data_IF_110870098077
#
_entry.id   IF_110870098077
#
_cell.length_a   1.000
_cell.length_b   1.000
_cell.length_c   1.000
_cell.angle_alpha   90.00
_cell.angle_beta   90.00
_cell.angle_gamma   90.00
#
_symmetry.space_group_name_H-M   'P 1'
#
loop_
_entity.id
_entity.type
_entity.pdbx_description
1 polymer ?
#
# COMPACT_ATOMS: atom_id res chain seq x y z
N UNK A 1 11.36 -40.36 24.70
CA UNK A 1 12.51 -39.13 24.31
C UNK A 1 12.42 -38.89 23.13
N UNK A 2 11.79 -37.73 22.52
CA UNK A 2 11.51 -37.78 21.44
C UNK A 2 12.76 -37.53 20.05
N UNK A 3 12.35 -37.95 19.32
CA UNK A 3 13.62 -38.44 18.17
C UNK A 3 14.71 -37.09 17.81
N UNK A 4 15.59 -36.86 17.39
CA UNK A 4 16.28 -35.83 17.15
C UNK A 4 15.90 -34.77 16.32
N UNK A 5 14.98 -34.95 14.82
CA UNK A 5 14.55 -34.42 14.46
C UNK A 5 13.66 -33.66 14.73
N UNK A 6 11.87 -34.01 15.71
CA UNK A 6 11.49 -33.54 16.43
C UNK A 6 11.70 -32.47 17.54
N UNK A 7 13.20 -32.60 17.83
CA UNK A 7 13.65 -31.48 19.04
C UNK A 7 14.20 -30.62 18.08
N UNK A 8 14.43 -30.87 17.31
CA UNK A 8 15.25 -29.10 16.00
C UNK A 8 14.12 -28.82 15.81
N UNK A 9 13.08 -29.36 14.89
CA UNK A 9 11.80 -28.72 14.77
C UNK A 9 10.96 -28.31 16.06
N UNK A 10 10.81 -28.41 16.62
CA UNK A 10 9.91 -28.04 18.15
C UNK A 10 11.18 -26.89 18.68
N UNK A 11 12.54 -26.92 18.68
CA UNK A 11 13.16 -25.65 18.94
C UNK A 11 13.10 -24.67 17.99
N UNK A 12 12.89 -24.65 16.31
CA UNK A 12 13.07 -24.14 15.60
C UNK A 12 11.25 -23.03 15.98
N UNK A 13 10.52 -24.27 16.29
CA UNK A 13 8.98 -23.42 16.35
C UNK A 13 9.01 -22.20 17.15
N UNK A 14 9.69 -22.72 18.57
CA UNK A 14 10.03 -21.91 19.53
C UNK A 14 11.09 -20.43 19.48
N UNK A 15 11.61 -20.68 18.21
CA UNK A 15 12.18 -19.49 17.87
C UNK A 15 12.02 -18.10 17.32
N UNK A 16 11.03 -19.35 16.05
CA UNK A 16 9.96 -18.67 15.54
C UNK A 16 9.09 -17.69 16.34
N UNK A 17 8.09 -18.05 17.20
CA UNK A 17 7.37 -17.39 18.02
C UNK A 17 8.26 -16.41 18.67
N UNK A 18 9.32 -16.47 19.38
CA UNK A 18 10.47 -15.93 20.02
C UNK A 18 10.39 -14.95 19.42
N UNK A 19 10.87 -14.85 17.80
CA UNK A 19 11.61 -13.73 16.96
C UNK A 19 9.60 -12.69 16.37
N UNK A 20 8.71 -13.64 16.30
CA UNK A 20 7.55 -12.58 15.88
C UNK A 20 7.19 -11.72 17.01
N UNK A 21 7.29 -12.54 18.36
CA UNK A 21 6.89 -12.02 19.45
C UNK A 21 7.57 -10.89 19.62
N UNK A 22 8.94 -10.49 18.96
CA UNK A 22 10.50 -9.63 19.46
C UNK A 22 9.52 -8.41 18.31
N UNK A 23 9.16 -8.80 17.36
CA UNK A 23 8.81 -7.82 16.02
C UNK A 23 7.62 -7.31 16.60
N UNK A 24 6.34 -7.87 16.96
CA UNK A 24 5.17 -7.08 17.46
C UNK A 24 5.49 -6.33 18.18
N UNK A 25 6.96 -6.85 19.89
CA UNK A 25 7.33 -5.69 20.20
C UNK A 25 7.85 -4.43 20.02
N UNK A 26 8.78 -4.70 19.04
CA UNK A 26 9.39 -3.73 18.61
C UNK A 26 8.36 -2.97 18.08
N UNK A 27 7.11 -3.06 17.05
CA UNK A 27 6.47 -2.65 16.30
C UNK A 27 5.54 -1.53 17.83
N UNK A 28 4.80 -2.27 18.77
CA UNK A 28 4.53 -1.41 19.86
C UNK A 28 5.28 -0.63 20.43
N UNK A 29 6.65 -0.47 20.79
CA UNK A 29 7.49 0.19 21.24
C UNK A 29 7.57 1.55 20.38
N UNK A 30 7.70 1.21 19.16
CA UNK A 30 8.23 2.30 17.93
C UNK A 30 6.57 3.06 17.59
N UNK A 31 5.49 2.38 17.92
CA UNK A 31 4.70 3.18 17.34
C UNK A 31 4.17 3.96 19.17
N UNK A 32 4.62 3.33 19.81
CA UNK A 32 4.47 4.49 21.41
C UNK A 32 5.66 5.46 21.23
N UNK A 33 6.93 5.02 20.85
CA UNK A 33 7.60 6.41 20.67
C UNK A 33 7.17 7.78 19.89
N UNK A 34 6.55 7.22 18.13
CA UNK A 34 5.98 8.01 17.31
C UNK A 34 4.86 8.60 17.68
N UNK A 35 3.78 7.68 18.75
CA UNK A 35 2.89 8.45 19.29
C UNK A 35 3.27 9.80 20.65
N UNK A 36 4.39 9.47 21.36
CA UNK A 36 4.53 10.40 22.58
C UNK A 36 5.32 11.56 22.08
N UNK A 37 6.02 11.56 21.03
CA UNK A 37 7.04 12.45 20.31
C UNK A 37 5.89 13.69 19.51
N UNK A 38 4.55 13.03 19.12
CA UNK A 38 3.95 13.92 18.23
C UNK A 38 3.49 13.66 16.61
N UNK A 39 4.69 12.93 16.43
CA UNK A 39 4.89 11.97 15.15
C UNK A 39 4.15 11.52 14.47
N UNK A 40 3.46 10.81 15.47
CA UNK A 40 1.94 10.15 14.80
C UNK A 40 1.21 10.91 13.78
N UNK A 41 1.28 10.87 11.98
CA UNK A 41 0.11 11.47 11.55
C UNK A 41 -0.68 10.23 11.07
N UNK A 42 -2.19 10.40 11.16
CA UNK A 42 -3.03 9.91 10.16
C UNK A 42 -3.33 9.85 8.87
N UNK A 43 -3.35 8.89 8.21
CA UNK A 43 -3.72 8.81 6.60
C UNK A 43 -4.97 8.46 6.37
N UNK A 44 -5.94 9.39 6.69
CA UNK A 44 -7.32 9.12 6.29
C UNK A 44 -7.61 9.40 4.74
N UNK A 45 -8.45 7.49 4.87
CA UNK A 45 -8.23 7.36 3.48
C UNK A 45 -10.15 6.86 3.55
N UNK A 46 -10.56 6.72 2.10
CA UNK A 46 -11.79 6.44 1.64
C UNK A 46 -11.95 4.77 2.01
N UNK A 47 -12.64 4.49 3.36
CA UNK A 47 -12.95 3.34 3.50
C UNK A 47 -13.88 2.45 3.96
N UNK A 48 -14.40 1.36 3.73
CA UNK A 48 -15.73 0.87 3.76
C UNK A 48 -15.82 -0.13 5.42
N UNK A 49 -15.95 -0.03 6.50
CA UNK A 49 -15.11 -0.44 7.51
C UNK A 49 -15.78 -2.17 7.52
N UNK A 50 -16.77 -2.34 7.02
CA UNK A 50 -16.97 -3.92 6.88
C UNK A 50 -16.18 -4.61 6.21
N UNK A 51 -15.34 -4.30 5.27
CA UNK A 51 -14.44 -4.96 4.35
C UNK A 51 -13.16 -5.15 5.51
N UNK A 52 -13.06 -4.22 6.60
CA UNK A 52 -11.47 -4.58 7.54
C UNK A 52 -12.28 -5.07 8.55
N UNK A 53 -13.21 -4.91 9.25
CA UNK A 53 -13.61 -6.13 10.11
C UNK A 53 -13.48 -7.50 9.37
N UNK A 54 -14.20 -7.80 8.61
CA UNK A 54 -14.30 -8.96 7.78
C UNK A 54 -13.04 -9.63 7.43
N UNK A 55 -11.45 -8.52 7.20
CA UNK A 55 -10.33 -8.56 6.99
C UNK A 55 -9.93 -9.56 8.65
N UNK A 56 -10.24 -8.56 9.70
CA UNK A 56 -9.96 -9.00 10.99
C UNK A 56 -10.49 -10.18 11.13
N UNK A 57 -11.75 -10.73 10.69
CA UNK A 57 -12.20 -12.13 11.19
C UNK A 57 -11.51 -12.98 10.57
N UNK A 58 -11.02 -12.66 9.24
CA UNK A 58 -10.16 -13.78 8.42
C UNK A 58 -8.39 -14.00 9.32
N UNK A 59 -8.19 -13.34 9.91
CA UNK A 59 -6.90 -13.41 9.90
C UNK A 59 -7.06 -14.49 11.49
N UNK A 60 -8.01 -13.74 12.08
CA UNK A 60 -8.24 -14.28 13.53
C UNK A 60 -8.97 -16.14 13.52
N UNK A 61 -9.61 -16.25 12.48
CA UNK A 61 -10.87 -17.52 12.25
C UNK A 61 -9.85 -18.68 12.75
N UNK A 62 -8.77 -19.18 11.94
CA UNK A 62 -7.43 -19.57 12.11
C UNK A 62 -7.25 -19.99 13.85
N UNK A 63 -7.19 -18.81 14.25
CA UNK A 63 -6.52 -18.77 15.70
C UNK A 63 -7.46 -19.29 16.50
N UNK A 64 -9.03 -18.73 16.34
CA UNK A 64 -9.82 -19.25 17.36
C UNK A 64 -10.44 -20.77 16.99
N UNK A 65 -10.58 -21.30 15.98
CA UNK A 65 -11.06 -22.55 15.29
C UNK A 65 -9.97 -23.30 16.22
N UNK A 66 -8.40 -22.92 16.02
CA UNK A 66 -7.19 -24.29 16.87
C UNK A 66 -7.33 -24.18 17.92
N UNK A 67 -8.27 -22.44 18.95
CA UNK A 67 -8.23 -23.02 20.14
C UNK A 67 -9.81 -23.21 20.67
N UNK A 68 -10.68 -23.56 19.86
CA UNK A 68 -12.07 -23.95 19.95
C UNK A 68 -12.94 -23.29 20.22
N UNK A 69 -12.82 -21.99 19.45
CA UNK A 69 -13.87 -20.54 20.54
C UNK A 69 -14.32 -20.50 18.81
N UNK A 70 -15.68 -20.06 18.84
CA UNK A 70 -16.14 -19.49 17.52
C UNK A 70 -15.76 -18.02 17.64
N UNK A 71 -15.66 -17.38 16.40
CA UNK A 71 -15.47 -15.98 16.28
C UNK A 71 -16.62 -15.21 15.51
N UNK A 72 -17.68 -14.79 15.83
CA UNK A 72 -18.81 -14.56 15.40
C UNK A 72 -18.92 -12.62 15.07
N UNK A 73 -18.90 -12.14 13.82
CA UNK A 73 -19.06 -11.19 12.96
C UNK A 73 -20.73 -10.48 13.04
N UNK A 74 -21.11 -9.65 13.48
CA UNK A 74 -22.72 -9.30 13.47
C UNK A 74 -22.29 -7.76 12.78
N UNK A 75 -22.90 -7.36 11.51
CA UNK A 75 -23.12 -6.02 10.63
C UNK A 75 -24.17 -5.90 10.77
N UNK A 76 -24.51 -4.44 10.73
CA UNK A 76 -26.02 -3.71 10.41
C UNK A 76 -26.38 -3.41 8.89
N UNK A 77 -27.47 -3.88 9.11
CA UNK A 77 -28.11 -4.22 7.78
C UNK A 77 -28.13 -2.88 7.28
N UNK A 78 -27.55 -1.48 7.65
CA UNK A 78 -27.53 0.09 6.56
C UNK A 78 -26.53 -0.09 5.56
N UNK A 79 -27.14 0.30 4.60
CA UNK A 79 -25.81 0.43 3.36
C UNK A 79 -24.76 0.81 3.53
N UNK A 80 -23.43 0.34 4.02
CA UNK A 80 -22.48 0.54 4.57
C UNK A 80 -21.99 2.16 3.64
N UNK A 81 -22.08 2.56 4.25
CA UNK A 81 -21.26 4.28 3.41
C UNK A 81 -19.90 4.12 3.66
N UNK A 82 -18.98 4.79 2.68
CA UNK A 82 -17.80 4.40 3.25
C UNK A 82 -17.45 5.99 3.96
N UNK A 83 -16.40 5.93 5.03
CA UNK A 83 -16.02 6.95 6.06
C UNK A 83 -15.07 6.98 5.92
N UNK A 84 -14.14 8.58 6.01
CA UNK A 84 -12.60 8.34 6.20
C UNK A 84 -11.88 8.60 7.05
N UNK A 85 -11.14 7.04 7.06
CA UNK A 85 -10.16 6.64 8.19
C UNK A 85 -9.16 6.10 7.77
N UNK A 86 -7.77 6.20 8.77
CA UNK A 86 -7.08 5.50 8.56
C UNK A 86 -7.25 3.80 8.81
N UNK A 87 -7.03 3.39 7.52
CA UNK A 87 -7.56 1.78 7.45
C UNK A 87 -6.43 0.87 8.09
N UNK A 88 -5.08 1.03 8.04
CA UNK A 88 -3.85 0.67 9.28
C UNK A 88 -4.14 0.73 10.88
N UNK A 89 -4.74 2.03 10.63
CA UNK A 89 -4.60 2.05 12.26
C UNK A 89 -5.82 1.26 12.39
N UNK A 90 -6.99 1.94 12.21
CA UNK A 90 -8.41 1.02 12.25
C UNK A 90 -8.04 -0.35 13.07
N UNK A 91 -7.42 -1.24 11.64
CA UNK A 91 -7.36 -2.39 11.63
C UNK A 91 -6.15 -3.06 12.91
N UNK A 92 -5.21 -1.85 13.21
CA UNK A 92 -4.08 -2.57 14.13
C UNK A 92 -5.01 -2.49 15.05
N UNK A 93 -6.00 -1.51 16.24
CA UNK A 93 -7.03 -1.63 16.95
C UNK A 93 -7.34 -2.99 17.29
N UNK A 94 -8.62 -3.16 16.08
CA UNK A 94 -9.20 -4.30 15.92
C UNK A 94 -8.74 -5.75 16.42
N UNK A 95 -7.58 -5.60 15.41
CA UNK A 95 -6.52 -7.01 15.84
C UNK A 95 -6.18 -6.98 17.06
N UNK A 96 -5.55 -6.14 17.96
CA UNK A 96 -5.21 -5.91 19.14
C UNK A 96 -6.34 -6.18 20.02
N UNK A 97 -7.60 -5.59 19.88
CA UNK A 97 -8.93 -6.09 21.35
C UNK A 97 -9.09 -7.46 20.72
N UNK A 98 -9.29 -8.06 19.37
CA UNK A 98 -9.26 -9.82 19.01
C UNK A 98 -8.59 -10.37 19.55
N UNK A 99 -7.88 -10.53 19.19
CA UNK A 99 -5.89 -11.23 19.60
C UNK A 99 -6.23 -11.20 21.13
N UNK A 100 -6.26 -10.09 22.21
CA UNK A 100 -6.61 -10.43 23.53
C UNK A 100 -8.08 -10.71 23.73
N UNK A 101 -8.81 -11.03 23.11
CA UNK A 101 -10.44 -11.42 23.33
C UNK A 101 -10.05 -12.93 23.07
N UNK A 102 -9.30 -13.35 22.13
CA UNK A 102 -8.69 -15.05 21.83
C UNK A 102 -7.69 -15.36 23.08
N UNK A 103 -6.96 -14.86 23.47
CA UNK A 103 -5.94 -15.15 24.24
C UNK A 103 -7.00 -15.52 25.51
N UNK A 104 -7.55 -14.65 25.95
CA UNK A 104 -8.19 -14.47 27.63
C UNK A 104 -9.31 -15.19 27.46
N UNK A 105 -9.91 -15.77 26.21
CA UNK A 105 -10.90 -16.89 26.27
C UNK A 105 -10.79 -18.48 26.57
N UNK A 106 -11.00 -19.08 27.11
CA UNK A 106 -10.71 -20.58 27.17
C UNK A 106 -11.52 -21.01 26.26
N UNK A 107 -12.72 -21.11 26.43
CA UNK A 107 -13.77 -21.69 25.61
C UNK A 107 -15.13 -20.54 25.35
N UNK A 108 -16.10 -20.80 24.46
CA UNK A 108 -16.84 -19.83 24.35
C UNK A 108 -16.44 -19.48 22.82
N UNK A 109 -17.27 -17.81 22.87
CA UNK A 109 -16.94 -17.24 21.76
C UNK A 109 -16.34 -15.98 21.98
N UNK A 110 -16.15 -15.33 21.15
CA UNK A 110 -15.61 -14.02 20.42
C UNK A 110 -16.65 -13.63 19.56
N UNK A 111 -17.20 -11.80 19.70
CA UNK A 111 -18.24 -11.75 18.64
C UNK A 111 -17.38 -10.04 18.47
N UNK A 112 -17.70 -9.65 17.16
CA UNK A 112 -17.13 -8.69 16.86
C UNK A 112 -19.02 -7.88 16.13
N UNK A 113 -19.14 -6.78 16.97
CA UNK A 113 -20.48 -5.78 16.36
C UNK A 113 -20.31 -4.91 15.44
N UNK A 114 -20.29 -4.51 14.60
CA UNK A 114 -20.39 -3.06 13.66
C UNK A 114 -21.68 -2.48 13.46
N UNK A 115 -21.83 -1.39 14.70
CA UNK A 115 -23.16 -0.32 14.24
C UNK A 115 -22.44 0.97 13.32
N UNK A 116 -22.98 1.00 12.29
CA UNK A 116 -23.42 2.38 11.95
C UNK A 116 -24.38 3.16 11.88
N UNK A 117 -24.49 4.21 12.30
CA UNK A 117 -25.30 5.05 12.12
C UNK A 117 -25.24 6.61 11.70
N UNK A 118 -25.82 6.86 10.67
CA UNK A 118 -25.70 8.25 10.19
C UNK A 118 -26.01 9.72 11.12
N UNK A 119 -25.03 10.38 11.60
CA UNK A 119 -26.03 12.18 11.91
C UNK A 119 -26.58 12.85 10.92
N UNK A 120 -25.91 12.84 10.19
CA UNK A 120 -26.23 14.15 9.10
C UNK A 120 -25.63 13.75 7.53
N UNK A 121 -25.67 14.35 6.48
CA UNK A 121 -24.70 14.19 5.30
C UNK A 121 -23.74 14.04 5.45
N UNK A 122 -22.87 15.05 6.55
CA UNK A 122 -21.39 14.44 6.23
C UNK A 122 -20.68 13.57 7.56
N UNK A 123 -21.50 12.69 8.49
CA UNK A 123 -20.94 12.14 9.62
C UNK A 123 -21.72 10.83 9.79
N UNK A 124 -20.95 10.16 10.17
CA UNK A 124 -21.55 8.94 11.35
C UNK A 124 -21.00 8.92 12.15
N UNK A 125 -22.06 8.22 13.01
CA UNK A 125 -20.95 7.56 14.27
C UNK A 125 -21.16 6.38 14.31
N UNK A 126 -20.12 5.76 14.82
CA UNK A 126 -19.53 4.33 13.93
C UNK A 126 -19.12 3.49 15.83
N UNK A 127 -19.96 2.78 16.15
CA UNK A 127 -19.94 1.62 17.11
C UNK A 127 -19.08 0.48 17.03
N UNK A 128 -18.13 0.07 17.17
CA UNK A 128 -17.35 -1.33 17.28
C UNK A 128 -17.55 -1.72 18.59
N UNK A 129 -17.99 -2.99 19.06
CA UNK A 129 -17.83 -4.11 19.79
C UNK A 129 -17.07 -4.89 20.14
N UNK A 130 -16.00 -5.89 20.43
CA UNK A 130 -14.99 -6.52 20.84
C UNK A 130 -15.68 -6.65 22.05
N UNK A 131 -16.46 -8.49 22.07
CA UNK A 131 -17.19 -8.94 23.28
C UNK A 131 -16.53 -10.47 23.44
N UNK A 132 -15.89 -10.91 24.67
CA UNK A 132 -15.84 -12.20 25.09
C UNK A 132 -16.34 -12.77 25.57
N UNK A 133 -15.88 -14.08 26.11
CA UNK A 133 -16.86 -14.73 26.96
C UNK A 133 -15.92 -15.18 28.05
N UNK A 134 -14.44 -14.95 28.09
CA UNK A 134 -13.77 -15.08 28.79
C UNK A 134 -13.52 -14.85 30.08
N UNK A 135 -12.64 -14.99 31.21
CA UNK A 135 -11.68 -14.80 32.17
C UNK A 135 -13.08 -13.60 33.04
N UNK A 136 -12.82 -12.67 32.19
CA UNK A 136 -13.23 -11.15 32.40
C UNK A 136 -12.33 -10.57 33.69
N UNK A 137 -12.21 -9.57 33.72
CA UNK A 137 -11.22 -8.55 34.58
C UNK A 137 -12.28 -7.56 35.99
N UNK A 138 -11.22 -7.93 37.03
CA UNK A 138 -11.85 -7.15 38.44
C UNK A 138 -11.88 -5.68 38.05
N UNK A 139 -12.80 -5.03 38.96
CA UNK A 139 -13.18 -3.46 38.56
C UNK A 139 -11.82 -3.00 39.39
N UNK A 140 -10.87 -3.39 40.37
CA UNK A 140 -9.58 -3.18 40.53
C UNK A 140 -8.75 -2.71 39.32
N UNK A 141 -8.43 -3.89 38.44
CA UNK A 141 -7.34 -3.78 37.21
C UNK A 141 -7.94 -3.04 36.08
N UNK A 142 -9.18 -3.16 35.81
CA UNK A 142 -10.01 -2.07 34.73
C UNK A 142 -9.10 -0.80 34.64
N UNK A 143 -8.98 0.29 35.82
CA UNK A 143 -9.04 1.40 35.09
C UNK A 143 -7.13 1.55 35.20
N UNK A 144 -6.67 0.41 35.70
CA UNK A 144 -5.38 0.69 35.21
C UNK A 144 -4.66 0.07 33.65
N UNK A 145 -5.27 -0.82 33.26
CA UNK A 145 -5.53 -2.22 32.39
C UNK A 145 -4.51 -0.98 30.67
N UNK A 146 -5.58 0.87 30.50
CA UNK A 146 -4.82 1.41 29.70
C UNK A 146 -3.78 1.97 29.98
N UNK A 147 -2.91 2.15 31.25
CA UNK A 147 -1.75 2.33 31.63
C UNK A 147 -0.60 1.49 30.34
N UNK A 148 0.71 2.20 29.71
CA UNK A 148 1.79 1.77 29.27
C UNK A 148 2.40 0.75 30.43
N UNK A 149 2.82 -0.90 29.95
CA UNK A 149 3.19 -1.33 30.28
C UNK A 149 2.37 -2.35 31.96
N UNK A 150 1.60 -1.87 31.61
CA UNK A 150 0.40 -3.34 32.95
C UNK A 150 -0.41 -4.20 32.36
N UNK A 151 0.37 -5.07 32.89
CA UNK A 151 -0.02 -6.49 33.04
C UNK A 151 -0.71 -7.11 34.08
N UNK A 152 -2.12 -7.65 34.52
CA UNK A 152 -3.15 -7.99 35.49
C UNK A 152 -2.88 -9.02 35.39
N UNK A 153 -1.79 -10.26 36.55
CA UNK A 153 -1.68 -11.31 36.61
C UNK A 153 -2.50 -11.79 37.60
N UNK A 154 -3.39 -12.99 37.73
CA UNK A 154 -3.29 -13.64 38.90
C UNK A 154 -2.73 -15.06 38.66
N UNK A 155 -1.88 -15.86 39.03
CA UNK A 155 -1.47 -17.18 38.64
C UNK A 155 -1.06 -17.94 37.66
N UNK A 156 0.39 -18.46 38.00
CA UNK A 156 0.90 -19.33 37.04
C UNK A 156 0.54 -19.82 35.69
N UNK A 157 1.30 -18.15 34.54
CA UNK A 157 2.10 -18.59 33.57
C UNK A 157 1.66 -17.28 32.94
N UNK A 158 2.90 -16.61 32.59
CA UNK A 158 3.03 -15.27 32.27
C UNK A 158 2.91 -15.56 30.23
N UNK A 159 2.17 -15.19 30.20
CA UNK A 159 2.17 -16.00 28.49
C UNK A 159 2.08 -14.52 28.12
N UNK A 160 3.39 -13.85 27.67
CA UNK A 160 3.41 -13.42 26.66
C UNK A 160 2.63 -12.18 26.18
N UNK A 161 2.69 -10.66 26.40
CA UNK A 161 2.24 -9.53 26.04
C UNK A 161 2.77 -8.21 26.16
N UNK A 162 3.33 -7.24 26.01
CA UNK A 162 3.86 -5.87 25.81
C UNK A 162 3.23 -5.32 27.31
N UNK A 163 2.01 -5.29 27.10
CA UNK A 163 1.19 -4.35 28.23
C UNK A 163 1.23 -3.22 27.29
N UNK A 164 0.99 -3.03 26.24
CA UNK A 164 1.02 -1.89 25.29
C UNK A 164 -0.29 -1.70 24.49
N UNK A 165 -0.68 -2.47 24.24
CA UNK A 165 -1.57 -3.03 23.09
C UNK A 165 -2.50 -2.10 23.54
N UNK A 166 -3.22 -2.09 24.96
CA UNK A 166 -4.76 -1.19 25.34
C UNK A 166 -4.44 0.20 25.18
N UNK A 167 -2.74 0.44 25.52
CA UNK A 167 -2.73 1.70 25.75
C UNK A 167 -2.68 2.44 24.42
N UNK A 168 -1.72 1.87 23.20
CA UNK A 168 -1.65 2.01 22.10
C UNK A 168 -3.34 2.09 21.44
N UNK A 169 -4.27 1.70 21.69
CA UNK A 169 -5.54 1.11 21.11
C UNK A 169 -6.19 2.54 21.41
N UNK A 170 -6.43 2.82 22.87
CA UNK A 170 -6.78 3.75 23.29
C UNK A 170 -6.49 4.97 22.93
N UNK A 171 -4.80 5.16 22.25
CA UNK A 171 -4.45 6.79 21.68
C UNK A 171 -4.63 7.00 19.99
N UNK A 172 -4.90 5.72 19.54
CA UNK A 172 -4.96 5.62 18.10
C UNK A 172 -6.23 6.05 18.48
N UNK A 173 -7.40 5.67 18.91
CA UNK A 173 -9.34 6.16 19.47
C UNK A 173 -8.75 7.58 19.47
N UNK A 174 -7.89 8.02 20.21
CA UNK A 174 -7.96 9.18 20.74
C UNK A 174 -7.69 10.44 19.19
N UNK A 175 -6.53 9.60 18.44
CA UNK A 175 -5.96 10.34 17.64
C UNK A 175 -7.18 10.43 16.23
N UNK A 176 -7.78 9.81 16.48
CA UNK A 176 -9.15 9.60 15.39
C UNK A 176 -10.35 10.15 15.61
N UNK A 177 -10.13 10.37 16.88
CA UNK A 177 -11.37 11.75 17.47
C UNK A 177 -12.17 10.72 18.21
N UNK A 178 -12.37 9.73 18.18
CA UNK A 178 -13.14 8.87 19.50
C UNK A 178 -12.84 8.40 20.66
N UNK A 179 -13.72 7.65 21.26
CA UNK A 179 -13.44 7.05 22.36
C UNK A 179 -13.48 5.82 22.71
N UNK A 180 -12.87 5.01 23.90
CA UNK A 180 -12.74 3.75 24.28
C UNK A 180 -13.52 3.37 25.57
N UNK A 181 -14.47 2.71 25.29
CA UNK A 181 -15.07 1.93 27.04
C UNK A 181 -15.31 0.59 27.16
N UNK A 182 -14.59 0.11 28.49
CA UNK A 182 -14.24 -1.30 28.64
C UNK A 182 -15.38 -1.45 29.33
N UNK A 183 -16.12 -2.88 29.50
CA UNK A 183 -17.26 -3.09 30.16
C UNK A 183 -16.35 -4.83 30.44
N UNK A 184 -16.12 -5.01 32.02
CA UNK A 184 -16.12 -6.70 32.06
C UNK A 184 -16.08 -7.05 33.51
N UNK A 185 -16.59 -8.39 33.31
CA UNK A 185 -17.50 -8.92 34.67
C UNK A 185 -16.15 -10.13 35.14
N UNK A 186 -15.98 -10.07 36.09
CA UNK A 186 -14.79 -11.75 36.58
C UNK A 186 -16.02 -13.06 36.12
N UNK A 187 -15.89 -13.81 35.36
CA UNK A 187 -15.92 -15.13 34.79
C UNK A 187 -17.43 -14.97 33.65
N UNK A 188 -17.82 -13.69 33.45
CA UNK A 188 -18.52 -13.51 32.43
C UNK A 188 -17.82 -13.10 31.13
N UNK A 189 -16.64 -12.65 31.17
CA UNK A 189 -15.49 -11.69 30.04
C UNK A 189 -15.89 -10.38 29.74
N UNK A 190 -15.27 -9.96 28.63
CA UNK A 190 -15.21 -8.39 28.39
C UNK A 190 -15.72 -7.87 27.23
N UNK A 191 -16.24 -6.64 27.59
CA UNK A 191 -16.86 -6.06 25.79
C UNK A 191 -15.66 -5.14 26.10
N UNK A 192 -14.85 -4.91 24.62
CA UNK A 192 -14.21 -3.40 24.93
C UNK A 192 -15.48 -2.39 23.72
N UNK A 193 -15.60 -1.27 23.76
CA UNK A 193 -16.81 -0.66 23.09
C UNK A 193 -15.88 0.64 22.45
N UNK A 194 -15.78 0.39 20.90
CA UNK A 194 -14.78 1.65 20.40
C UNK A 194 -16.13 2.70 19.58
N UNK A 195 -16.42 3.86 20.31
CA UNK A 195 -17.27 4.99 19.25
C UNK A 195 -16.51 5.98 18.60
N UNK A 196 -16.55 5.85 17.38
CA UNK A 196 -15.79 6.80 16.20
C UNK A 196 -16.98 7.72 15.71
N UNK A 197 -16.79 9.38 15.52
CA UNK A 197 -17.22 10.09 14.95
C UNK A 197 -16.60 10.34 13.80
N UNK A 198 -16.50 9.37 12.41
CA UNK A 198 -16.12 9.75 11.00
C UNK A 198 -16.80 10.54 9.91
N UNK A 199 -16.51 11.23 9.09
CA UNK A 199 -17.01 11.89 7.87
C UNK A 199 -17.18 10.49 7.21
N UNK A 200 -18.40 10.91 6.98
CA UNK A 200 -19.54 10.12 5.92
C UNK A 200 -18.69 10.54 4.43
N UNK A 201 -18.29 10.17 3.28
CA UNK A 201 -18.17 9.96 2.12
C UNK A 201 -19.45 10.09 1.64
N UNK A 202 -20.11 10.78 0.76
CA UNK A 202 -21.38 11.16 -0.38
C UNK A 202 -21.43 9.71 -1.18
N UNK A 203 -22.25 9.30 -1.43
CA UNK A 203 -22.52 8.45 -2.46
C UNK A 203 -21.52 8.50 -3.28
N UNK A 204 -20.84 6.71 -3.76
CA UNK A 204 -20.07 6.54 -4.93
C UNK A 204 -21.66 6.76 -5.88
N UNK A 205 -21.72 7.18 -7.02
CA UNK A 205 -22.28 7.57 -7.94
C UNK A 205 -22.12 5.74 -8.33
N UNK A 206 -23.43 5.03 -8.46
CA UNK A 206 -22.86 3.55 -8.79
C UNK A 206 -22.75 3.84 -10.17
N UNK A 207 -20.99 3.30 -10.24
CA UNK A 207 -20.61 2.73 -11.05
C UNK A 207 -20.80 0.71 -10.64
N UNK A 208 -21.76 0.66 -12.02
CA UNK A 208 -22.29 -0.31 -12.00
C UNK A 208 -22.18 -1.68 -11.07
N UNK A 209 -23.28 -2.19 -10.21
CA UNK A 209 -23.31 -3.17 -9.40
C UNK A 209 -22.49 -4.39 -9.75
N UNK A 210 -21.41 -4.46 -9.18
CA UNK A 210 -20.38 -6.45 -9.05
C UNK A 210 -19.73 -6.14 -7.73
N UNK A 211 -20.03 -6.60 -6.91
CA UNK A 211 -19.16 -7.33 -6.02
C UNK A 211 -17.59 -7.66 -6.71
N UNK A 212 -16.74 -6.99 -6.15
CA UNK A 212 -15.93 -7.17 -7.09
C UNK A 212 -14.74 -8.46 -6.77
N UNK A 213 -15.43 -9.60 -6.00
CA UNK A 213 -15.23 -10.81 -5.58
C UNK A 213 -15.70 -11.97 -6.28
N UNK A 214 -16.91 -11.55 -7.62
CA UNK A 214 -17.14 -12.34 -8.53
C UNK A 214 -16.74 -12.13 -10.08
N UNK A 215 -17.09 -10.44 -10.24
CA UNK A 215 -16.30 -9.90 -11.52
C UNK A 215 -15.14 -9.95 -12.31
N UNK A 216 -14.11 -10.58 -11.57
CA UNK A 216 -12.88 -11.26 -12.95
C UNK A 216 -11.88 -12.41 -12.57
N UNK A 217 -13.67 -13.20 -13.05
CA UNK A 217 -12.77 -14.46 -13.63
C UNK A 217 -12.78 -14.42 -15.10
N UNK A 218 -12.68 -13.24 -15.42
CA UNK A 218 -11.83 -13.05 -16.75
C UNK A 218 -10.18 -13.61 -16.40
N UNK A 219 -9.71 -14.74 -17.53
CA UNK A 219 -8.59 -15.33 -17.04
C UNK A 219 -7.44 -14.28 -16.87
N UNK A 220 -6.70 -13.93 -15.77
CA UNK A 220 -5.95 -13.09 -15.94
C UNK A 220 -4.61 -13.92 -16.05
N UNK A 221 -3.76 -13.28 -17.46
CA UNK A 221 -2.40 -14.07 -17.84
C UNK A 221 -2.08 -14.67 -17.67
N UNK A 222 -1.44 -16.10 -17.29
CA UNK A 222 -0.88 -16.97 -16.95
C UNK A 222 0.51 -16.53 -16.85
N UNK A 223 0.95 -15.77 -15.99
CA UNK A 223 2.39 -15.25 -15.87
C UNK A 223 3.20 -16.05 -15.40
N UNK A 224 4.28 -15.74 -16.05
CA UNK A 224 5.84 -16.43 -15.66
C UNK A 224 7.17 -15.36 -14.79
N UNK A 225 6.76 -15.84 -13.41
CA UNK A 225 7.02 -15.11 -12.44
C UNK A 225 8.73 -15.79 -11.61
N UNK A 226 9.41 -15.01 -11.47
CA UNK A 226 10.53 -15.65 -10.69
C UNK A 226 10.57 -14.95 -9.48
N UNK A 227 10.60 -15.69 -8.47
CA UNK A 227 10.73 -15.08 -6.99
C UNK A 227 12.42 -15.15 -6.33
N UNK A 228 12.94 -14.24 -5.97
CA UNK A 228 14.07 -14.35 -5.17
C UNK A 228 14.16 -13.45 -3.86
N UNK A 229 14.01 -14.58 -2.59
CA UNK A 229 14.03 -14.36 -1.26
C UNK A 229 14.71 -14.94 -0.36
N UNK A 230 15.57 -15.24 0.41
CA UNK A 230 16.79 -15.51 1.04
C UNK A 230 15.91 -16.33 2.25
N UNK A 231 15.07 -15.50 2.66
CA UNK A 231 13.94 -16.02 3.92
C UNK A 231 12.43 -17.43 3.44
N UNK A 232 13.04 -18.22 3.34
CA UNK A 232 12.22 -19.63 3.02
C UNK A 232 10.92 -19.51 3.21
N UNK A 233 10.25 -19.18 4.55
CA UNK A 233 9.06 -19.16 4.59
C UNK A 233 8.44 -17.71 3.82
N UNK A 234 9.57 -16.32 3.49
CA UNK A 234 8.18 -15.71 2.88
C UNK A 234 8.33 -16.17 1.19
N UNK A 235 9.43 -16.69 0.98
CA UNK A 235 9.29 -17.59 -0.21
C UNK A 235 8.40 -18.19 -0.65
N UNK A 236 8.07 -19.09 0.05
CA UNK A 236 7.18 -20.57 0.32
C UNK A 236 5.80 -19.57 0.15
N UNK A 237 5.62 -18.80 1.21
CA UNK A 237 4.21 -18.03 1.25
C UNK A 237 3.77 -17.11 -0.06
N UNK A 238 5.18 -16.21 -1.04
CA UNK A 238 4.88 -15.38 -1.54
C UNK A 238 4.29 -16.77 -3.26
N UNK A 239 5.14 -17.71 -3.19
CA UNK A 239 4.66 -18.89 -4.25
C UNK A 239 3.50 -19.23 -4.06
N UNK A 240 2.75 -19.14 -2.81
CA UNK A 240 1.64 -20.22 -2.74
C UNK A 240 0.84 -19.04 -2.88
N UNK A 241 0.57 -17.49 -2.82
CA UNK A 241 -0.14 -16.70 -3.15
C UNK A 241 -0.10 -16.65 -4.68
N UNK A 242 1.27 -16.64 -5.62
CA UNK A 242 1.12 -16.29 -6.87
C UNK A 242 0.44 -17.34 -7.84
N UNK A 243 0.81 -18.57 -7.14
CA UNK A 243 0.00 -20.01 -7.97
C UNK A 243 -1.53 -20.19 -7.55
N UNK A 244 -1.73 -19.67 -6.25
CA UNK A 244 -3.32 -19.36 -6.07
C UNK A 244 -3.68 -18.35 -6.82
N UNK A 245 -3.22 -17.61 -7.32
CA UNK A 245 -3.67 -16.59 -8.10
C UNK A 245 -3.52 -17.27 -9.81
N UNK A 246 -3.09 -18.29 -10.03
CA UNK A 246 -2.79 -18.49 -11.22
C UNK A 246 -1.73 -18.77 -12.28
N UNK A 247 -0.86 -18.28 -11.46
CA UNK A 247 0.63 -18.08 -12.27
C UNK A 247 1.43 -18.97 -12.40
N UNK A 248 2.56 -19.18 -13.13
CA UNK A 248 4.02 -20.12 -12.93
C UNK A 248 4.70 -19.58 -12.35
N UNK A 249 5.37 -20.27 -11.44
CA UNK A 249 6.06 -19.55 -10.40
C UNK A 249 7.86 -20.34 -10.49
N UNK A 250 8.75 -19.27 -10.58
CA UNK A 250 10.55 -20.37 -10.55
C UNK A 250 10.81 -19.20 -8.79
N UNK A 251 11.22 -20.35 -8.23
CA UNK A 251 11.97 -19.91 -7.10
C UNK A 251 13.55 -19.63 -6.73
N UNK A 252 13.81 -18.78 -6.57
CA UNK A 252 15.50 -18.52 -5.88
C UNK A 252 15.53 -18.44 -4.35
N UNK A 253 16.71 -19.15 -4.23
CA UNK A 253 17.30 -18.77 -2.44
C UNK A 253 17.97 -17.46 -2.10
N UNK A 254 18.12 -16.91 -3.09
CA UNK A 254 19.47 -15.86 -3.17
C UNK A 254 19.52 -14.89 -4.57
N UNK A 255 19.84 -13.65 -4.93
CA UNK A 255 19.95 -13.04 -6.01
C UNK A 255 21.17 -13.81 -7.02
N UNK A 256 21.57 -14.13 -6.84
CA UNK A 256 23.12 -14.95 -8.00
C UNK A 256 22.09 -16.26 -8.47
N UNK A 257 21.52 -17.16 -7.83
CA UNK A 257 20.49 -18.38 -8.21
C UNK A 257 19.58 -17.46 -9.23
N UNK A 258 18.78 -16.21 -8.11
CA UNK A 258 17.69 -15.80 -9.47
C UNK A 258 18.41 -15.07 -10.72
N UNK A 259 19.83 -14.29 -11.12
CA UNK A 259 20.80 -14.02 -11.94
C UNK A 259 20.89 -15.05 -13.25
N UNK A 260 20.95 -16.29 -12.81
CA UNK A 260 20.94 -17.81 -13.33
C UNK A 260 20.01 -17.93 -13.91
N UNK A 261 18.64 -18.17 -13.19
CA UNK A 261 17.62 -18.43 -13.66
C UNK A 261 17.02 -17.27 -14.48
N UNK A 262 17.46 -16.31 -14.51
CA UNK A 262 16.83 -15.45 -15.43
C UNK A 262 17.15 -15.51 -16.80
N UNK A 263 18.82 -15.88 -16.43
CA UNK A 263 19.61 -15.63 -17.95
C UNK A 263 19.16 -17.22 -19.13
N UNK A 264 18.63 -18.03 -18.22
CA UNK A 264 18.57 -19.62 -18.57
C UNK A 264 17.20 -19.51 -19.69
N UNK A 265 15.95 -18.58 -18.50
CA UNK A 265 14.60 -19.07 -18.85
C UNK A 265 14.00 -17.59 -18.90
N UNK A 266 12.77 -17.19 -19.61
CA UNK A 266 12.06 -16.24 -19.79
C UNK A 266 11.29 -15.97 -18.82
N UNK A 267 11.33 -15.17 -18.07
CA UNK A 267 10.36 -14.07 -16.92
C UNK A 267 9.61 -12.89 -17.59
N UNK A 268 8.34 -13.04 -17.39
CA UNK A 268 7.34 -11.90 -17.50
C UNK A 268 7.88 -10.72 -16.14
N UNK A 269 7.65 -11.39 -14.86
CA UNK A 269 8.02 -10.42 -13.52
C UNK A 269 9.31 -11.35 -12.64
N UNK A 270 9.84 -10.65 -11.94
CA UNK A 270 10.98 -10.39 -11.13
C UNK A 270 10.78 -9.96 -9.67
N UNK A 271 10.05 -10.82 -8.79
CA UNK A 271 9.84 -10.51 -7.75
C UNK A 271 10.99 -10.72 -6.37
N UNK A 272 12.26 -9.30 -6.14
CA UNK A 272 13.06 -9.45 -5.66
C UNK A 272 13.45 -8.70 -4.30
N UNK A 273 13.13 -9.59 -2.90
CA UNK A 273 13.71 -9.22 -1.61
C UNK A 273 14.99 -7.94 -1.97
N UNK A 274 14.74 -7.18 -1.43
CA UNK A 274 15.87 -5.33 -1.27
C UNK A 274 16.86 -6.26 -0.66
N UNK A 275 16.67 -6.52 0.76
CA UNK A 275 18.45 -7.49 1.10
C UNK A 275 18.26 -8.39 1.11
N UNK A 276 18.79 -9.57 0.15
CA UNK A 276 19.35 -10.73 0.31
C UNK A 276 21.08 -10.89 0.79
N UNK A 277 21.92 -11.45 1.07
CA UNK A 277 22.76 -11.90 1.56
C UNK A 277 23.61 -12.43 -0.27
N UNK A 278 25.05 -12.03 -0.18
CA UNK A 278 25.71 -11.93 -1.16
C UNK A 278 25.29 -11.12 -2.61
N UNK A 279 24.32 -11.37 -3.45
CA UNK A 279 23.73 -10.22 -4.52
C UNK A 279 22.34 -9.85 -3.82
N UNK A 280 22.17 -8.97 -3.30
CA UNK A 280 21.12 -8.07 -2.98
C UNK A 280 20.00 -7.79 -3.61
N UNK A 281 18.95 -7.43 -3.75
CA UNK A 281 18.07 -7.50 -4.90
C UNK A 281 18.33 -6.21 -5.88
N UNK A 282 18.82 -5.05 -5.27
CA UNK A 282 19.44 -3.80 -5.73
C UNK A 282 20.47 -3.90 -6.69
N UNK A 283 21.48 -4.52 -6.53
CA UNK A 283 22.68 -4.89 -7.71
C UNK A 283 21.85 -6.20 -8.24
N UNK A 284 21.17 -7.28 -7.94
CA UNK A 284 20.57 -7.85 -8.82
C UNK A 284 19.76 -7.75 -10.49
N UNK A 285 18.77 -6.29 -9.46
CA UNK A 285 17.97 -5.81 -10.67
C UNK A 285 19.48 -4.87 -11.33
N UNK A 286 20.16 -4.09 -11.07
CA UNK A 286 21.22 -3.55 -12.17
C UNK A 286 21.77 -4.18 -13.04
N UNK A 287 22.70 -5.66 -12.53
CA UNK A 287 22.83 -6.44 -13.23
C UNK A 287 21.67 -7.29 -14.48
N UNK A 288 20.88 -7.05 -14.33
CA UNK A 288 19.80 -7.99 -15.14
C UNK A 288 19.66 -6.44 -16.17
N UNK A 289 19.16 -5.38 -15.85
CA UNK A 289 19.16 -4.22 -16.38
C UNK A 289 20.45 -4.05 -17.64
N UNK A 290 21.90 -4.22 -16.76
CA UNK A 290 22.52 -4.03 -18.17
C UNK A 290 22.68 -4.91 -18.85
N UNK A 291 22.33 -6.27 -18.64
CA UNK A 291 22.46 -7.67 -19.72
C UNK A 291 21.39 -7.38 -20.72
N UNK A 292 20.28 -6.73 -20.24
CA UNK A 292 18.99 -6.75 -21.25
C UNK A 292 19.17 -5.53 -22.35
N UNK A 293 20.01 -4.28 -21.83
CA UNK A 293 20.69 -3.71 -22.98
C UNK A 293 21.88 -4.04 -23.83
N UNK A 294 22.95 -5.04 -23.16
CA UNK A 294 24.06 -5.40 -23.74
C UNK A 294 23.19 -6.57 -24.56
N UNK A 295 22.37 -7.51 -24.64
CA UNK A 295 21.78 -8.77 -25.56
C UNK A 295 20.24 -7.91 -25.93
N UNK A 296 20.33 -6.74 -25.64
CA UNK A 296 19.06 -6.19 -26.42
C UNK A 296 18.03 -6.84 -26.11
N UNK A 297 17.95 -7.68 -25.03
CA UNK A 297 16.43 -8.53 -24.48
C UNK A 297 15.06 -7.11 -23.84
N UNK A 298 13.81 -7.56 -24.21
CA UNK A 298 12.95 -6.91 -23.84
C UNK A 298 12.84 -6.64 -22.36
N UNK A 299 12.33 -5.44 -21.72
CA UNK A 299 12.85 -5.59 -19.99
C UNK A 299 11.74 -6.20 -19.58
N UNK A 300 12.25 -7.04 -18.39
CA UNK A 300 11.38 -7.56 -17.68
C UNK A 300 11.16 -6.81 -16.47
N UNK A 301 9.53 -6.95 -16.09
CA UNK A 301 8.96 -6.51 -14.58
C UNK A 301 9.89 -6.22 -13.75
N UNK A 302 9.96 -5.78 -13.00
CA UNK A 302 11.40 -5.80 -11.35
C UNK A 302 10.63 -5.11 -10.30
N UNK A 303 10.10 -6.14 -9.45
CA UNK A 303 9.70 -5.68 -8.59
C UNK A 303 10.48 -5.77 -6.95
N UNK A 304 10.82 -4.64 -6.35
CA UNK A 304 11.61 -4.89 -5.22
C UNK A 304 10.19 -5.56 -3.84
N UNK A 305 10.67 -6.10 -3.39
CA UNK A 305 10.22 -6.93 -1.84
C UNK A 305 10.59 -6.44 -0.79
N UNK A 306 10.15 -5.47 0.12
CA UNK A 306 10.98 -4.87 1.11
C UNK A 306 10.28 -4.63 2.56
N UNK A 307 10.35 -4.71 3.28
CA UNK A 307 9.79 -4.90 4.93
C UNK A 307 9.48 -3.08 5.67
N UNK A 308 10.66 -2.50 4.51
CA UNK A 308 10.28 -0.66 4.56
C UNK A 308 9.46 -0.08 3.50
N UNK A 309 8.96 1.18 4.16
CA UNK A 309 8.12 1.48 3.45
C UNK A 309 8.28 2.73 2.98
N UNK A 310 9.90 3.08 3.35
CA UNK A 310 10.24 4.35 3.25
C UNK A 310 10.20 5.08 2.36
N UNK A 311 10.16 6.54 1.56
CA UNK A 311 10.39 7.42 0.07
C UNK A 311 11.83 7.19 -0.04
N UNK A 312 12.63 6.68 0.81
CA UNK A 312 14.23 6.92 0.38
C UNK A 312 14.73 5.08 -0.04
N UNK A 313 13.30 4.57 0.46
CA UNK A 313 14.02 3.16 -0.18
C UNK A 313 13.28 2.84 -1.81
N UNK A 314 11.92 3.69 -1.45
CA UNK A 314 11.55 3.36 -2.90
C UNK A 314 12.80 4.03 -4.09
N UNK A 315 13.45 5.37 -3.39
CA UNK A 315 13.74 5.82 -4.40
C UNK A 315 15.48 5.14 -5.02
N UNK A 316 15.71 4.46 -4.09
CA UNK A 316 17.11 3.27 -4.24
C UNK A 316 15.88 2.15 -4.96
N UNK A 317 15.35 1.69 -4.67
CA UNK A 317 14.76 0.72 -5.94
C UNK A 317 14.73 1.20 -6.84
N UNK A 318 14.40 2.76 -7.56
CA UNK A 318 14.30 3.32 -8.60
C UNK A 318 15.74 3.57 -9.43
N UNK A 319 16.48 3.95 -8.27
CA UNK A 319 17.77 4.11 -9.16
C UNK A 319 18.75 2.76 -9.37
N UNK A 320 18.12 1.53 -8.94
CA UNK A 320 18.89 0.29 -9.13
C UNK A 320 18.16 -0.42 -10.54
N UNK A 321 17.21 0.90 -11.07
CA UNK A 321 16.24 -0.38 -12.31
C UNK A 321 15.31 -0.94 -11.87
N UNK A 322 14.57 -0.76 -10.72
CA UNK A 322 13.74 -1.59 -10.23
C UNK A 322 12.43 -0.62 -10.97
N UNK A 323 10.77 -1.57 -11.18
CA UNK A 323 9.87 -0.79 -11.73
C UNK A 323 9.48 -0.02 -10.49
N UNK A 324 9.08 -1.11 -9.36
CA UNK A 324 8.76 -0.27 -8.21
C UNK A 324 8.92 -1.18 -7.34
N UNK A 325 8.10 -1.45 -6.00
CA UNK A 325 8.41 -1.89 -5.01
C UNK A 325 7.18 -2.07 -4.27
N UNK A 326 7.21 -3.85 -3.55
CA UNK A 326 5.89 -3.81 -2.73
C UNK A 326 6.22 -4.33 -1.49
N UNK A 327 5.45 -4.04 -0.76
CA UNK A 327 5.65 -4.17 1.24
C UNK A 327 5.35 -5.25 1.86
N UNK A 328 6.24 -5.77 2.60
CA UNK A 328 6.32 -7.01 3.11
C UNK A 328 4.84 -6.45 4.43
N UNK A 329 4.16 -6.86 4.98
CA UNK A 329 3.14 -8.21 4.70
C UNK A 329 2.69 -7.70 3.51
N UNK A 330 2.19 -8.41 2.51
CA UNK A 330 1.37 -8.65 1.24
C UNK A 330 0.21 -9.41 1.18
N UNK A 331 -0.85 -8.87 1.19
CA UNK A 331 -1.69 -9.40 1.01
C UNK A 331 -2.19 -9.89 -0.63
N UNK A 332 -3.02 -11.31 -0.99
CA UNK A 332 -3.61 -11.79 -1.83
C UNK A 332 -4.23 -10.55 -3.23
N UNK A 333 -5.05 -9.97 -2.10
CA UNK A 333 -6.00 -8.58 -3.00
C UNK A 333 -4.89 -7.58 -3.60
N UNK A 334 -3.90 -7.37 -2.32
CA UNK A 334 -3.29 -6.58 -2.95
C UNK A 334 -2.12 -6.97 -4.08
N UNK A 335 -1.64 -8.04 -4.13
CA UNK A 335 -0.81 -8.80 -5.17
C UNK A 335 -1.17 -8.99 -6.23
N UNK A 336 -2.56 -9.51 -6.48
CA UNK A 336 -3.78 -9.54 -7.49
C UNK A 336 -3.83 -8.04 -8.38
N UNK A 337 -4.13 -7.07 -7.27
CA UNK A 337 -4.73 -5.59 -7.97
C UNK A 337 -3.53 -5.56 -8.96
N UNK A 338 -2.29 -5.37 -7.93
CA UNK A 338 -0.52 -5.19 -8.84
C UNK A 338 -0.64 -5.84 -10.14
N UNK A 339 -0.89 -7.09 -9.98
CA UNK A 339 -0.20 -7.95 -11.19
C UNK A 339 -1.37 -7.43 -12.04
N UNK A 340 -2.20 -7.42 -11.98
CA UNK A 340 -3.44 -7.18 -12.76
C UNK A 340 -3.49 -5.58 -13.68
N UNK A 341 -3.08 -4.47 -12.79
CA UNK A 341 -2.80 -3.48 -13.34
C UNK A 341 -1.27 -3.49 -14.28
N UNK A 342 -0.63 -3.96 -13.70
CA UNK A 342 0.74 -4.16 -14.32
C UNK A 342 0.63 -4.87 -16.29
N UNK A 343 -0.54 -6.05 -15.96
CA UNK A 343 -0.46 -6.66 -16.71
C UNK A 343 -1.77 -7.53 -17.34
N UNK A 344 -2.74 -6.77 -16.53
CA UNK A 344 -4.48 -7.25 -17.23
C UNK A 344 -4.35 -6.25 -18.37
N UNK A 345 -3.00 -5.54 -19.09
CA UNK A 345 -3.25 -4.28 -19.83
C UNK A 345 -2.82 -4.76 -21.40
N UNK A 346 -3.18 -6.14 -21.66
CA UNK A 346 -3.07 -6.39 -22.81
C UNK A 346 -4.93 -5.85 -23.55
N UNK A 347 -4.96 -4.67 -23.86
CA UNK A 347 -5.31 -3.50 -24.61
C UNK A 347 -5.24 -2.18 -24.55
N UNK A 348 -4.32 -1.92 -23.69
CA UNK A 348 -3.98 -0.36 -23.32
C UNK A 348 -2.89 -0.33 -22.71
N UNK A 349 -1.55 -0.02 -23.33
CA UNK A 349 -0.68 0.38 -22.99
C UNK A 349 -1.15 1.96 -22.52
N UNK A 350 -0.27 2.91 -21.59
CA UNK A 350 -0.71 4.13 -21.22
C UNK A 350 0.10 4.46 -22.62
N UNK A 351 -0.46 4.32 -23.66
CA UNK A 351 -0.70 4.87 -25.49
C UNK A 351 -0.41 6.89 -24.97
N UNK A 352 -0.36 7.17 -23.80
CA UNK A 352 0.08 8.44 -23.73
C UNK A 352 0.70 9.07 -23.02
N UNK A 353 1.27 10.01 -23.50
CA UNK A 353 2.41 11.31 -22.78
C UNK A 353 1.52 11.79 -20.84
N UNK A 354 0.46 11.79 -20.86
CA UNK A 354 -0.30 12.21 -19.97
C UNK A 354 -1.07 11.44 -19.48
N UNK A 355 -1.92 11.35 -18.00
CA UNK A 355 -2.49 10.40 -17.34
C UNK A 355 -4.22 10.97 -17.85
N UNK A 356 -4.73 10.11 -18.87
CA UNK A 356 -6.24 10.12 -19.17
C UNK A 356 -6.66 10.18 -18.32
N UNK A 357 -6.78 9.60 -16.50
CA UNK A 357 -7.53 9.30 -16.07
C UNK A 357 -7.70 10.95 -14.88
N UNK A 358 -6.12 11.35 -14.41
CA UNK A 358 -5.99 12.88 -14.32
C UNK A 358 -7.00 13.48 -15.03
N UNK A 359 -6.69 13.31 -16.14
CA UNK A 359 -7.06 14.68 -16.94
C UNK A 359 -9.02 14.58 -16.82
N UNK A 360 -9.07 13.12 -17.19
CA UNK A 360 -10.97 13.38 -16.89
C UNK A 360 -11.43 13.32 -15.51
N UNK A 361 -10.46 13.39 -14.74
CA UNK A 361 -10.77 13.94 -13.36
C UNK A 361 -10.86 15.43 -13.15
N UNK A 362 -10.09 16.17 -13.79
CA UNK A 362 -10.48 17.40 -14.14
C UNK A 362 -11.29 18.04 -15.05
N UNK A 363 -11.93 17.12 -15.95
CA UNK A 363 -12.81 17.80 -16.96
C UNK A 363 -13.99 17.76 -16.10
N UNK A 364 -14.60 16.24 -15.21
CA UNK A 364 -15.33 16.11 -14.63
C UNK A 364 -16.58 15.24 -15.43
N UNK A 365 -17.79 14.46 -15.36
CA UNK A 365 -18.59 13.53 -16.50
C UNK A 365 -19.30 14.09 -17.03
N UNK A 366 -18.86 15.36 -17.93
CA UNK A 366 -19.43 15.91 -19.01
C UNK A 366 -18.37 16.09 -20.20
N UNK A 367 -18.50 15.30 -21.04
CA UNK A 367 -17.59 15.27 -22.48
C UNK A 367 -17.37 17.15 -22.68
N UNK A 368 -18.06 17.80 -23.02
CA UNK A 368 -18.28 19.16 -23.04
C UNK A 368 -17.03 19.55 -22.28
N UNK A 369 -17.03 20.17 -21.07
CA UNK A 369 -16.12 20.20 -20.05
C UNK A 369 -14.70 19.62 -20.35
N UNK A 370 -13.99 18.24 -20.87
CA UNK A 370 -13.14 17.68 -21.02
C UNK A 370 -12.52 18.50 -22.57
N UNK A 371 -13.31 18.84 -23.24
CA UNK A 371 -13.15 19.13 -24.55
C UNK A 371 -12.53 20.58 -24.37
N UNK A 372 -13.50 21.55 -23.73
CA UNK A 372 -12.83 22.80 -23.68
C UNK A 372 -11.51 22.96 -22.37
N UNK A 373 -11.07 22.07 -21.60
CA UNK A 373 -9.76 21.77 -20.78
C UNK A 373 -8.87 21.29 -21.87
N UNK A 374 -9.22 20.66 -22.69
CA UNK A 374 -8.31 19.69 -23.56
C UNK A 374 -8.04 20.88 -25.08
N UNK A 375 -8.94 22.03 -25.24
CA UNK A 375 -8.82 23.12 -26.28
C UNK A 375 -7.59 23.82 -25.37
N UNK A 376 -7.92 24.41 -24.10
CA UNK A 376 -6.64 25.38 -23.15
C UNK A 376 -5.50 24.89 -23.05
N UNK A 377 -5.59 23.23 -23.28
CA UNK A 377 -4.21 22.74 -22.44
C UNK A 377 -3.52 22.86 -24.17
N UNK A 378 -4.00 22.96 -25.21
CA UNK A 378 -3.45 22.81 -26.80
C UNK A 378 -3.19 24.19 -26.84
N UNK A 379 -3.98 25.21 -26.41
CA UNK A 379 -3.20 26.57 -26.23
C UNK A 379 -2.16 27.06 -25.62
N UNK A 380 -2.44 26.19 -25.30
CA UNK A 380 -1.24 26.61 -23.73
C UNK A 380 0.24 26.06 -24.26
N UNK A 381 0.13 24.90 -24.42
CA UNK A 381 0.77 24.09 -25.35
C UNK A 381 1.82 25.25 -26.28
N UNK A 382 1.20 25.11 -27.67
CA UNK A 382 1.78 26.02 -28.54
C UNK A 382 2.38 27.32 -28.35
N UNK A 383 1.96 27.66 -27.65
CA UNK A 383 2.69 29.07 -26.94
C UNK A 383 3.92 28.72 -25.58
N UNK A 384 3.76 27.52 -25.02
CA UNK A 384 4.51 27.53 -24.31
C UNK A 384 5.60 27.10 -25.24
N UNK A 385 5.56 26.22 -26.28
CA UNK A 385 6.61 25.86 -27.61
C UNK A 385 7.14 27.35 -27.98
N UNK A 386 6.74 27.89 -28.72
CA UNK A 386 6.84 29.65 -29.06
C UNK A 386 7.80 30.17 -28.06
N UNK A 387 7.39 30.17 -26.95
CA UNK A 387 7.92 31.01 -25.69
C UNK A 387 9.60 29.91 -25.60
N UNK A 388 9.21 28.90 -25.67
CA UNK A 388 11.00 28.19 -25.23
C UNK A 388 11.87 28.27 -26.38
N UNK A 389 11.28 28.48 -27.77
CA UNK A 389 12.63 28.42 -28.69
C UNK A 389 12.49 29.92 -28.64
N UNK A 390 12.27 30.80 -27.96
CA UNK A 390 12.29 32.58 -28.20
C UNK A 390 13.53 32.44 -27.16
N UNK A 391 13.26 32.07 -25.89
CA UNK A 391 14.18 31.74 -24.46
C UNK A 391 15.81 30.83 -24.62
N UNK A 392 15.35 29.93 -25.33
CA UNK A 392 16.28 29.15 -25.67
C UNK A 392 17.40 30.07 -26.88
N UNK A 393 16.60 30.93 -27.60
CA UNK A 393 18.22 31.80 -28.60
C UNK A 393 18.38 32.67 -27.85
N UNK A 394 17.74 33.36 -26.52
CA UNK A 394 18.21 34.67 -25.94
C UNK A 394 19.04 33.48 -24.64
N UNK A 395 19.24 32.81 -24.27
CA UNK A 395 20.05 32.18 -23.20
C UNK A 395 19.94 32.42 -22.07
N UNK A 396 18.99 33.24 -21.83
CA UNK A 396 18.37 33.86 -20.25
C UNK A 396 18.27 32.77 -19.17
N UNK A 397 19.23 32.29 -18.44
CA UNK A 397 18.80 30.37 -18.34
C UNK A 397 17.82 31.21 -16.65
N UNK A 398 17.55 32.45 -16.28
CA UNK A 398 16.78 33.18 -15.10
C UNK A 398 14.92 32.51 -15.58
N UNK A 399 15.04 33.28 -17.27
CA UNK A 399 13.50 33.08 -17.74
C UNK A 399 13.22 32.41 -18.06
N UNK A 400 14.34 31.10 -18.85
CA UNK A 400 13.78 30.01 -18.99
C UNK A 400 14.07 28.55 -17.93
N UNK A 401 14.12 28.63 -16.49
CA UNK A 401 13.94 28.30 -15.33
C UNK A 401 12.58 28.34 -15.08
N UNK A 402 12.29 29.46 -15.00
CA UNK A 402 10.80 30.37 -14.97
C UNK A 402 9.40 29.76 -15.67
N UNK A 403 10.10 29.73 -17.06
CA UNK A 403 9.31 29.49 -17.82
C UNK A 403 9.24 27.53 -17.54
N UNK A 404 10.01 26.85 -17.64
CA UNK A 404 10.64 25.52 -17.44
C UNK A 404 9.34 25.10 -16.08
N UNK A 405 9.60 25.73 -15.11
CA UNK A 405 8.78 25.51 -13.95
C UNK A 405 7.36 25.55 -13.98
N UNK A 406 6.83 26.99 -14.73
CA UNK A 406 5.33 26.90 -15.19
C UNK A 406 4.71 25.49 -15.61
N UNK A 407 5.64 25.28 -17.00
CA UNK A 407 5.19 23.91 -17.34
C UNK A 407 5.42 22.74 -16.84
N UNK A 408 6.32 23.04 -15.67
CA UNK A 408 6.12 21.64 -15.06
C UNK A 408 5.44 21.95 -13.99
N UNK A 409 4.43 22.68 -13.74
CA UNK A 409 2.90 22.50 -13.16
C UNK A 409 1.81 21.97 -13.65
N UNK A 410 1.75 22.63 -15.12
CA UNK A 410 0.77 22.06 -16.01
C UNK A 410 1.00 20.23 -16.53
N UNK A 411 2.20 20.06 -16.09
CA UNK A 411 2.73 18.38 -16.78
C UNK A 411 2.18 17.75 -15.25
N UNK A 412 2.71 18.14 -14.16
CA UNK A 412 2.40 17.72 -12.71
C UNK A 412 0.40 17.07 -12.59
N UNK A 413 -0.16 18.35 -13.31
CA UNK A 413 -1.96 18.42 -13.24
C UNK A 413 -2.23 17.43 -14.03
N UNK A 414 -1.57 17.00 -15.26
CA UNK A 414 -2.03 16.07 -16.30
C UNK A 414 -1.19 14.61 -15.85
N UNK A 415 -0.45 14.60 -15.37
CA UNK A 415 0.16 13.31 -15.15
C UNK A 415 1.18 12.90 -16.11
N UNK A 416 2.03 14.48 -17.05
CA UNK A 416 2.64 14.20 -17.77
C UNK A 416 4.09 14.02 -17.44
N UNK A 417 4.63 12.43 -17.48
CA UNK A 417 5.76 12.07 -16.53
C UNK A 417 6.82 12.25 -17.88
N UNK A 418 6.86 12.71 -19.20
CA UNK A 418 8.01 12.39 -19.51
C UNK A 418 8.10 13.87 -19.77
N UNK A 419 7.23 15.07 -19.81
CA UNK A 419 7.45 16.22 -19.84
C UNK A 419 7.98 16.81 -18.49
N UNK A 420 7.42 16.61 -17.69
CA UNK A 420 8.22 16.70 -16.04
C UNK A 420 9.65 16.10 -15.94
N UNK A 421 10.22 15.21 -16.46
CA UNK A 421 11.15 15.00 -16.18
C UNK A 421 12.47 15.51 -17.39
N UNK A 422 11.45 16.14 -18.50
CA UNK A 422 12.10 17.48 -19.53
C UNK A 422 12.33 18.60 -18.70
N UNK A 423 11.28 18.94 -17.86
CA UNK A 423 11.38 19.97 -17.25
C UNK A 423 12.50 20.09 -16.19
N UNK A 424 12.24 19.46 -15.87
CA UNK A 424 13.36 18.87 -14.47
C UNK A 424 14.84 19.19 -14.85
N UNK A 425 15.33 18.28 -16.29
CA UNK A 425 16.35 18.22 -16.69
C UNK A 425 16.69 20.06 -16.76
N UNK A 426 15.72 20.69 -17.32
CA UNK A 426 15.89 21.82 -18.14
C UNK A 426 16.53 23.18 -16.96
N UNK A 427 15.42 22.67 -15.66
CA UNK A 427 15.49 23.61 -14.56
C UNK A 427 16.94 23.07 -13.85
N UNK A 428 17.62 22.30 -13.84
CA UNK A 428 18.89 21.78 -13.37
C UNK A 428 20.13 22.08 -14.02
N UNK A 429 19.91 21.96 -15.70
CA UNK A 429 20.62 22.51 -16.14
C UNK A 429 20.91 24.57 -16.52
N UNK A 430 19.69 25.18 -15.81
CA UNK A 430 20.08 26.21 -15.57
C UNK A 430 20.25 26.93 -14.25
N UNK A 431 20.28 25.67 -13.35
CA UNK A 431 20.35 25.90 -11.86
C UNK A 431 22.60 25.53 -11.69
N UNK A 432 22.56 25.20 -12.78
CA UNK A 432 24.43 24.70 -12.37
C UNK A 432 24.68 25.53 -13.32
N UNK A 433 25.74 26.79 -12.74
CA UNK A 433 26.70 27.63 -12.70
C UNK A 433 27.44 27.28 -13.74
N UNK A 434 27.86 26.53 -14.83
CA UNK A 434 29.21 26.51 -15.14
C UNK A 434 29.14 27.07 -17.16
N UNK A 435 30.06 27.65 -16.98
CA UNK A 435 29.94 28.83 -18.11
C UNK A 435 30.16 28.13 -20.21
N UNK A 436 30.09 26.53 -19.66
CA UNK A 436 30.04 25.38 -21.15
C UNK A 436 29.27 24.56 -21.28
N UNK A 437 27.72 24.69 -20.28
CA UNK A 437 26.72 23.51 -20.58
C UNK A 437 25.78 24.09 -21.67
N UNK A 438 25.75 23.44 -22.56
CA UNK A 438 24.35 23.84 -23.80
C UNK A 438 23.48 23.82 -23.43
N UNK A 439 22.48 25.14 -22.90
CA UNK A 439 21.20 24.74 -23.01
C UNK A 439 20.34 24.28 -24.02
N UNK A 440 21.10 24.44 -24.99
CA UNK A 440 20.64 23.26 -26.50
C UNK A 440 20.12 21.86 -26.18
N UNK A 441 20.61 20.96 -25.79
CA UNK A 441 20.23 19.83 -25.62
C UNK A 441 18.81 19.91 -24.65
N UNK A 442 19.08 19.81 -23.30
CA UNK A 442 17.86 20.22 -22.08
C UNK A 442 16.91 20.68 -22.90
N UNK A 443 17.04 21.85 -23.43
CA UNK A 443 16.22 22.53 -24.33
C UNK A 443 15.08 22.06 -25.54
N UNK A 444 15.96 21.23 -26.66
CA UNK A 444 15.56 20.46 -27.83
C UNK A 444 14.70 19.45 -26.74
N UNK A 445 14.90 18.64 -25.85
CA UNK A 445 14.83 17.54 -24.99
C UNK A 445 12.83 18.12 -24.54
N UNK A 446 12.74 18.87 -24.17
CA UNK A 446 11.79 19.37 -23.86
C UNK A 446 10.74 19.93 -24.62
N UNK A 447 11.29 20.71 -25.90
CA UNK A 447 10.83 20.81 -27.27
C UNK A 447 10.01 19.57 -27.60
N UNK A 448 10.75 18.72 -27.78
CA UNK A 448 10.10 16.83 -28.84
C UNK A 448 8.93 17.10 -27.43
N UNK A 449 9.27 16.78 -25.79
CA UNK A 449 8.54 16.49 -25.35
C UNK A 449 6.93 17.20 -25.59
N UNK A 450 6.90 18.77 -25.59
CA UNK A 450 5.83 19.11 -25.48
C UNK A 450 4.75 19.03 -26.78
N UNK A 451 5.77 18.86 -27.98
CA UNK A 451 5.60 18.42 -29.78
C UNK A 451 5.03 17.12 -29.45
N UNK A 452 4.97 16.50 -28.87
CA UNK A 452 5.06 14.73 -29.02
C UNK A 452 3.27 14.82 -27.53
N UNK A 453 3.52 16.00 -27.12
CA UNK A 453 2.11 16.10 -26.09
C UNK A 453 0.85 16.87 -26.88
N UNK A 454 1.80 17.46 -28.35
CA UNK A 454 0.85 18.48 -28.64
C UNK A 454 0.26 17.71 -30.14
N UNK A 455 0.96 16.77 -30.36
CA UNK A 455 0.11 16.03 -31.32
C UNK A 455 -1.13 14.78 -30.77
N UNK A 456 -0.65 13.91 -29.54
CA UNK A 456 -1.51 13.30 -29.08
C UNK A 456 -2.71 14.22 -28.76
N UNK A 457 -2.35 15.25 -28.09
CA UNK A 457 -3.87 15.73 -27.55
C UNK A 457 -4.99 16.46 -28.70
N UNK A 458 -3.99 16.55 -29.92
CA UNK A 458 -5.29 16.64 -30.83
C UNK A 458 -5.46 15.46 -32.05
N UNK A 459 -4.82 14.46 -31.36
CA UNK A 459 -5.47 12.75 -31.83
C UNK A 459 -6.96 12.80 -31.48
N UNK A 460 -6.71 13.17 -29.64
CA UNK A 460 -7.68 12.62 -29.02
C UNK A 460 -9.05 13.96 -29.07
N UNK A 461 -8.45 14.95 -29.36
CA UNK A 461 -9.71 16.12 -29.56
C UNK A 461 -10.28 15.70 -30.63
N UNK A 462 -9.93 15.01 -31.53
CA UNK A 462 -10.08 14.31 -32.94
C UNK A 462 -11.09 13.68 -33.15
N UNK A 463 -10.38 12.32 -32.21
CA UNK A 463 -10.93 11.23 -31.52
C UNK A 463 -12.45 11.55 -31.19
N UNK A 464 -12.82 12.55 -30.13
CA UNK A 464 -13.79 12.98 -29.18
C UNK A 464 -14.76 13.76 -30.06
N UNK A 465 -14.43 13.59 -31.25
CA UNK A 465 -15.36 14.61 -32.44
C UNK A 465 -16.10 13.07 -33.49
N UNK A 466 -16.54 12.04 -33.33
CA UNK A 466 -16.92 10.85 -33.47
C UNK A 466 -17.83 10.31 -32.53
#
# INVERSE_FOLDING_TARGET
RLAPEQRERASLEVAYEAAGSLQLLIGDILDVAKIESGHLTLTPERVRLRHVVESVRRMFEGLARQKGLRLVVELDDAPGRDVLIDPLRFKQVLSNLVSNAIKFTERGQVTIRLQERSLDEGRAIVRVDVEDSGIGIAPADQARLFQPFIQVAKGRTVQGGTGLGLAICRKLVDLMGGDVEMHSEPGKGTRVSLDLLLRQCGPKMPESGQDPLAASMEPSRRLHILIADDYPPNRVLLRQQLEFLGHRVAEAEDGQVALELWADERFEVLISDCNMPRLNGYQLARRIRIQERCERRAPILILGYTADAEPDEVQRCRDAGMDDCLFKPLGLETLRNYLATSFGRDAAQPRGLYDAAALSSLGGDRPERLRELLETLLGSNRQDLQRLAILLREGDRTRLAEHAHRIKGAARMIGARTLLEACEALEDACRRSGDGECLQAPGERLRLALEALQEELQEQLAGAAV
#
